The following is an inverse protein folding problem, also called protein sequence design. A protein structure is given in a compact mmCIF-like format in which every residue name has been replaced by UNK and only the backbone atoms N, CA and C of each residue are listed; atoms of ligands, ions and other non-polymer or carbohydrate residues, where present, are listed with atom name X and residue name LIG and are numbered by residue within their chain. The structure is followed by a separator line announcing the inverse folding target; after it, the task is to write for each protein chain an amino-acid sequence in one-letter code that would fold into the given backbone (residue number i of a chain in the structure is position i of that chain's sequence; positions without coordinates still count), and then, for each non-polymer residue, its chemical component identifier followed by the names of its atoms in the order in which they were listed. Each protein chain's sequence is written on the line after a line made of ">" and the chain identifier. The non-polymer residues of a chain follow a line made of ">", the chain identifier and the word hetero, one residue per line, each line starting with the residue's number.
data_IF_315615287225
#
_entry.id   IF_315615287225
#
_cell.length_a   1.000
_cell.length_b   1.000
_cell.length_c   1.000
_cell.angle_alpha   90.00
_cell.angle_beta   90.00
_cell.angle_gamma   90.00
#
_symmetry.space_group_name_H-M   'P 1'
#
loop_
_entity.id
_entity.type
_entity.pdbx_description
1 polymer ?
#
# COMPACT_ATOMS: atom_id res chain seq x y z
N UNK A 1 -9.61 -47.98 -1.21
CA UNK A 1 -8.06 -47.24 -1.33
C UNK A 1 -8.20 -45.98 -1.43
N UNK A 2 -7.17 -45.41 0.14
CA UNK A 2 -7.52 -43.44 0.03
C UNK A 2 -5.87 -43.14 -0.78
N UNK A 3 -6.04 -42.14 -1.20
CA UNK A 3 -5.00 -41.97 -2.25
C UNK A 3 -3.91 -42.12 -1.27
N UNK A 4 -2.27 -42.32 -1.23
CA UNK A 4 -1.00 -41.59 -0.18
C UNK A 4 -0.66 -40.18 -1.04
N UNK A 5 -0.06 -39.35 -0.24
CA UNK A 5 0.69 -38.48 -0.84
C UNK A 5 1.58 -38.53 -1.51
N UNK A 6 2.47 -39.74 -2.08
CA UNK A 6 3.71 -40.28 -2.74
C UNK A 6 2.62 -40.64 -4.07
N UNK A 7 1.27 -41.01 -4.19
CA UNK A 7 0.48 -41.18 -5.55
C UNK A 7 0.09 -39.83 -6.07
N UNK A 8 -0.06 -38.69 -5.23
CA UNK A 8 -0.12 -37.58 -5.41
C UNK A 8 0.86 -36.73 -6.92
N UNK A 9 2.38 -36.67 -5.58
CA UNK A 9 3.22 -36.28 -6.48
C UNK A 9 4.25 -37.17 -7.64
N UNK A 10 3.29 -38.17 -7.86
CA UNK A 10 3.80 -38.58 -9.33
C UNK A 10 2.36 -38.98 -10.16
N UNK A 11 1.37 -37.84 -10.07
CA UNK A 11 0.37 -37.93 -11.23
C UNK A 11 0.69 -36.59 -11.80
N UNK A 12 0.60 -37.07 -13.05
CA UNK A 12 0.70 -36.36 -14.30
C UNK A 12 -0.44 -36.52 -14.95
N UNK A 13 -0.75 -35.02 -15.87
CA UNK A 13 -2.06 -34.04 -16.26
C UNK A 13 -1.85 -34.09 -17.76
N UNK A 14 -2.68 -34.02 -19.15
CA UNK A 14 -2.51 -33.51 -20.20
C UNK A 14 -2.63 -32.52 -20.21
N UNK A 15 -1.67 -31.19 -21.28
CA UNK A 15 -1.66 -29.83 -21.47
C UNK A 15 -2.36 -29.89 -22.86
N UNK A 16 -3.66 -28.92 -22.28
CA UNK A 16 -5.04 -28.80 -23.28
C UNK A 16 -4.59 -27.19 -23.73
N UNK A 17 -5.29 -26.67 -24.96
CA UNK A 17 -5.51 -25.07 -25.52
C UNK A 17 -6.14 -24.28 -24.26
N UNK A 18 -6.88 -25.31 -23.21
CA UNK A 18 -7.58 -24.58 -22.15
C UNK A 18 -7.52 -25.37 -20.93
N UNK A 19 -6.84 -24.93 -19.98
CA UNK A 19 -6.28 -25.56 -18.52
C UNK A 19 -5.85 -24.37 -17.24
N UNK A 20 -6.04 -25.13 -16.28
CA UNK A 20 -5.59 -24.61 -15.05
C UNK A 20 -4.08 -23.77 -15.36
N UNK A 21 -3.42 -22.96 -14.58
CA UNK A 21 -2.32 -22.72 -14.34
C UNK A 21 -1.49 -24.05 -13.33
N UNK A 22 -0.32 -24.49 -14.28
CA UNK A 22 0.28 -25.46 -14.30
C UNK A 22 1.01 -25.28 -13.04
N UNK A 23 1.40 -24.37 -12.19
CA UNK A 23 2.32 -23.39 -11.64
C UNK A 23 1.67 -23.22 -9.78
N UNK A 24 0.02 -23.00 -10.44
CA UNK A 24 -1.04 -23.25 -9.49
C UNK A 24 -1.67 -24.31 -8.96
N UNK A 25 -1.41 -25.51 -9.79
CA UNK A 25 -1.75 -26.74 -9.48
C UNK A 25 -0.71 -27.50 -8.88
N UNK A 26 0.50 -27.21 -8.77
CA UNK A 26 1.52 -27.90 -8.31
C UNK A 26 2.10 -27.36 -6.89
N UNK A 27 1.78 -26.34 -6.60
CA UNK A 27 0.99 -25.63 -5.41
C UNK A 27 0.34 -26.09 -4.58
N UNK A 28 -0.70 -26.35 -5.28
CA UNK A 28 -1.98 -26.78 -4.50
C UNK A 28 -2.05 -28.20 -4.54
N UNK A 29 -1.31 -28.78 -5.49
CA UNK A 29 -1.02 -30.58 -4.77
C UNK A 29 0.22 -30.68 -3.83
N UNK A 30 1.37 -29.60 -3.89
CA UNK A 30 2.20 -30.08 -2.13
C UNK A 30 1.34 -29.53 -1.37
N UNK A 31 0.10 -28.79 -1.41
CA UNK A 31 -0.63 -28.95 0.13
C UNK A 31 -1.40 -29.60 0.27
N UNK A 32 -1.47 -30.29 -0.87
CA UNK A 32 -2.70 -31.52 -0.47
C UNK A 32 -1.88 -32.34 0.10
N UNK A 33 -0.64 -32.96 -0.67
CA UNK A 33 0.48 -33.74 -0.04
C UNK A 33 0.95 -33.84 1.32
N UNK A 34 1.11 -32.43 1.95
CA UNK A 34 0.88 -32.00 2.98
C UNK A 34 0.24 -32.42 4.14
N UNK A 35 -0.90 -32.42 3.58
CA UNK A 35 -2.06 -32.46 4.23
C UNK A 35 -2.37 -33.94 4.76
N UNK A 36 -2.01 -34.95 3.65
CA UNK A 36 -2.69 -35.93 3.48
C UNK A 36 -1.52 -36.60 4.42
N UNK A 37 -0.31 -36.27 4.11
CA UNK A 37 0.75 -36.52 5.49
C UNK A 37 0.27 -36.47 6.72
N UNK A 38 0.09 -35.49 6.81
CA UNK A 38 -0.54 -34.95 8.37
C UNK A 38 -1.97 -35.91 9.03
N UNK A 39 -2.82 -35.91 7.79
CA UNK A 39 -3.64 -37.05 8.43
C UNK A 39 -3.32 -38.30 8.66
N UNK A 40 -1.93 -39.01 7.90
CA UNK A 40 -1.96 -40.18 7.94
C UNK A 40 -1.01 -40.69 9.63
N UNK A 41 -0.11 -39.19 9.97
CA UNK A 41 0.19 -39.56 10.94
C UNK A 41 -0.52 -39.00 12.04
N UNK A 42 -1.83 -38.30 12.31
CA UNK A 42 -2.82 -38.55 12.77
C UNK A 42 -3.60 -39.86 12.92
N UNK A 43 -3.65 -40.66 12.34
CA UNK A 43 -4.25 -42.19 12.25
C UNK A 43 -3.31 -42.46 13.00
N UNK A 44 -1.99 -42.53 12.73
CA UNK A 44 -1.04 -43.33 13.47
C UNK A 44 -1.37 -43.18 14.92
N UNK A 45 -1.23 -42.20 15.05
CA UNK A 45 -1.03 -41.66 16.36
C UNK A 45 -2.52 -42.15 17.42
N UNK A 46 -3.68 -41.92 16.72
CA UNK A 46 -4.81 -42.39 17.50
C UNK A 46 -4.78 -43.99 17.88
N UNK A 47 -4.45 -44.93 16.05
CA UNK A 47 -4.21 -46.15 16.43
C UNK A 47 -3.37 -46.57 18.25
N UNK A 48 -2.20 -46.19 17.86
CA UNK A 48 -1.56 -46.07 19.56
C UNK A 48 -2.62 -45.57 20.32
N UNK A 49 -2.65 -44.51 20.45
CA UNK A 49 -3.86 -44.09 21.63
C UNK A 49 -4.51 -45.24 21.88
N UNK A 50 -5.28 -45.65 20.83
CA UNK A 50 -6.53 -47.58 20.99
C UNK A 50 -6.18 -48.23 21.56
N UNK A 51 -4.93 -48.33 21.27
CA UNK A 51 -4.16 -49.82 21.65
C UNK A 51 -3.67 -49.88 22.82
N UNK A 52 -2.95 -48.78 23.43
CA UNK A 52 -2.52 -48.54 24.74
C UNK A 52 -3.82 -47.83 25.37
N UNK A 53 -5.15 -47.34 25.14
CA UNK A 53 -6.29 -47.46 25.95
C UNK A 53 -6.82 -48.66 26.01
N UNK A 54 -6.69 -49.85 25.07
CA UNK A 54 -7.26 -51.20 24.92
C UNK A 54 -6.50 -52.08 26.02
N UNK A 55 -5.13 -51.92 25.87
CA UNK A 55 -4.52 -52.73 26.82
C UNK A 55 -4.21 -52.58 28.18
N UNK A 56 -5.03 -51.17 28.78
CA UNK A 56 -5.20 -50.72 30.07
C UNK A 56 -6.48 -50.81 30.42
N UNK A 57 -7.19 -51.28 29.71
CA UNK A 57 -8.33 -51.83 29.49
C UNK A 57 -8.37 -53.08 29.93
N UNK A 58 -7.66 -53.77 29.08
CA UNK A 58 -7.38 -55.35 29.24
C UNK A 58 -6.78 -55.40 30.67
N UNK A 59 -5.57 -54.81 30.84
CA UNK A 59 -5.06 -55.17 32.81
C UNK A 59 -6.22 -54.58 33.55
N UNK A 60 -7.03 -53.82 33.20
CA UNK A 60 -7.73 -53.68 33.76
C UNK A 60 -9.19 -54.65 34.33
N UNK A 61 -9.15 -55.32 33.20
CA UNK A 61 -10.29 -56.67 33.24
C UNK A 61 -9.64 -57.58 32.72
N UNK A 62 -8.67 -57.98 33.62
CA UNK A 62 -7.44 -59.50 34.28
C UNK A 62 -8.53 -59.41 35.26
N UNK A 63 -9.18 -60.92 35.73
CA UNK A 63 -10.06 -61.00 36.51
C UNK A 63 -8.56 -61.15 37.88
N UNK A 64 -9.43 -59.60 38.22
CA UNK A 64 -8.74 -60.13 39.90
C UNK A 64 -9.31 -61.20 40.30
N UNK A 65 -8.19 -61.92 40.46
CA UNK A 65 -9.23 -63.65 41.15
C UNK A 65 -8.81 -62.76 42.71
N UNK A 66 -10.20 -62.51 43.30
CA UNK A 66 -11.02 -62.10 44.26
C UNK A 66 -10.35 -63.57 45.22
N UNK A 67 -8.85 -63.75 45.73
CA UNK A 67 -8.65 -64.13 47.39
C UNK A 67 -8.88 -63.31 47.98
N UNK A 68 -10.05 -63.20 48.45
CA UNK A 68 -10.12 -62.50 49.74
C UNK A 68 -9.34 -63.27 50.74
N UNK A 69 -8.28 -62.64 50.94
CA UNK A 69 -7.24 -63.12 52.01
C UNK A 69 -7.94 -62.16 52.91
N UNK A 70 -8.60 -63.32 54.30
CA UNK A 70 -9.07 -62.01 55.13
C UNK A 70 -8.03 -61.98 56.24
N UNK A 71 -7.13 -61.24 55.71
CA UNK A 71 -6.30 -60.63 56.63
C UNK A 71 -6.16 -58.80 56.83
N UNK A 72 -7.22 -58.60 58.04
CA UNK A 72 -7.76 -57.24 58.05
C UNK A 72 -6.19 -56.37 57.87
N UNK A 73 -6.42 -54.99 56.99
CA UNK A 73 -5.69 -54.71 56.99
C UNK A 73 -5.02 -53.53 57.92
N UNK A 74 -4.03 -53.69 58.38
CA UNK A 74 -3.48 -53.01 59.50
C UNK A 74 -3.60 -51.69 59.91
N UNK A 75 -4.12 -51.38 60.92
CA UNK A 75 -4.22 -49.77 60.89
C UNK A 75 -3.44 -49.15 60.56
N UNK A 76 -1.92 -49.18 60.42
CA UNK A 76 -1.03 -48.83 59.73
C UNK A 76 -1.05 -48.94 58.37
N UNK A 77 -1.46 -49.89 57.19
CA UNK A 77 -1.71 -49.22 56.22
C UNK A 77 -2.66 -49.26 55.85
N UNK A 78 -3.84 -48.57 56.47
CA UNK A 78 -5.03 -47.93 56.25
C UNK A 78 -4.54 -46.21 55.97
N UNK A 79 -3.25 -45.92 57.48
CA UNK A 79 -3.23 -44.78 57.87
C UNK A 79 -2.07 -43.74 57.04
N UNK A 80 -1.59 -45.03 56.46
CA UNK A 80 -0.45 -44.81 55.36
C UNK A 80 -1.44 -44.64 54.25
N UNK A 81 -2.49 -45.38 53.12
CA UNK A 81 -2.78 -45.04 52.42
C UNK A 81 -4.08 -43.96 52.77
N UNK A 82 -4.36 -43.38 53.49
CA UNK A 82 -5.21 -41.67 54.04
C UNK A 82 -4.36 -41.00 53.95
N UNK A 83 -2.89 -41.19 53.99
CA UNK A 83 -2.24 -40.15 54.01
C UNK A 83 -1.85 -39.81 52.77
N UNK A 84 -1.67 -40.70 51.58
CA UNK A 84 -1.51 -41.00 50.08
C UNK A 84 -2.96 -40.21 49.33
N UNK A 85 -4.10 -40.50 49.88
CA UNK A 85 -5.24 -40.20 49.70
C UNK A 85 -4.97 -38.74 49.50
N UNK A 86 -4.80 -37.82 51.05
CA UNK A 86 -4.87 -36.87 51.21
C UNK A 86 -3.62 -35.89 50.37
N UNK A 87 -2.34 -36.29 50.04
CA UNK A 87 -1.36 -36.07 49.32
C UNK A 87 -1.57 -35.64 48.13
N UNK A 88 -2.69 -37.06 47.31
CA UNK A 88 -3.12 -37.08 46.02
C UNK A 88 -4.24 -35.90 45.59
N UNK A 89 -5.01 -35.94 46.81
CA UNK A 89 -6.20 -35.07 46.70
C UNK A 89 -5.83 -33.28 46.48
N UNK A 90 -4.55 -33.13 47.60
CA UNK A 90 -3.57 -31.97 47.69
C UNK A 90 -3.42 -31.59 46.18
N UNK A 91 -2.91 -32.34 45.42
CA UNK A 91 -2.08 -32.38 44.03
C UNK A 91 -3.43 -32.03 43.13
N UNK A 92 -4.46 -32.88 43.43
CA UNK A 92 -5.26 -32.57 42.17
C UNK A 92 -6.22 -31.52 42.81
N UNK A 93 -6.20 -30.60 43.85
CA UNK A 93 -6.61 -28.97 43.84
C UNK A 93 -5.52 -28.74 43.39
N UNK A 94 -4.43 -28.60 43.45
CA UNK A 94 -3.83 -27.77 42.54
C UNK A 94 -3.77 -27.59 41.48
N UNK A 95 -3.73 -28.39 40.73
CA UNK A 95 -3.81 -29.13 39.00
C UNK A 95 -5.18 -28.09 38.92
N UNK A 96 -6.31 -28.26 39.89
CA UNK A 96 -7.66 -27.96 39.09
C UNK A 96 -7.39 -26.17 39.24
N UNK A 97 -6.53 -25.64 39.91
CA UNK A 97 -6.34 -23.89 40.38
C UNK A 97 -5.45 -23.73 38.78
N UNK A 98 -4.71 -24.37 38.70
CA UNK A 98 -3.74 -24.45 37.48
C UNK A 98 -4.34 -24.13 35.95
N UNK A 99 -5.55 -25.43 35.88
CA UNK A 99 -6.50 -25.69 34.80
C UNK A 99 -7.02 -24.10 34.64
N UNK A 100 -7.83 -24.15 35.78
CA UNK A 100 -8.74 -22.69 35.90
C UNK A 100 -7.80 -21.10 35.54
N UNK A 101 -6.87 -21.02 35.92
CA UNK A 101 -5.60 -19.66 35.71
C UNK A 101 -5.41 -20.00 34.33
N UNK A 102 -5.56 -21.24 33.72
CA UNK A 102 -4.96 -21.26 31.91
C UNK A 102 -6.60 -20.93 31.47
N UNK A 103 -7.29 -21.61 31.63
CA UNK A 103 -8.50 -21.56 30.83
C UNK A 103 -8.87 -19.48 30.68
N UNK A 104 -9.02 -19.04 32.50
CA UNK A 104 -8.88 -17.82 32.50
C UNK A 104 -7.84 -16.89 31.40
N UNK A 105 -6.94 -17.40 31.28
CA UNK A 105 -5.70 -16.79 30.42
C UNK A 105 -5.98 -16.60 29.15
N UNK A 106 -6.73 -18.33 28.76
CA UNK A 106 -7.38 -18.34 27.34
C UNK A 106 -8.18 -17.47 27.23
N UNK A 107 -9.55 -17.16 27.88
CA UNK A 107 -10.75 -16.44 27.66
C UNK A 107 -9.95 -14.78 27.47
N UNK A 108 -8.82 -14.53 28.42
CA UNK A 108 -8.47 -12.83 28.28
C UNK A 108 -7.85 -12.84 26.95
N UNK A 109 -7.35 -13.85 26.89
CA UNK A 109 -6.00 -13.82 25.02
C UNK A 109 -6.93 -13.64 24.01
N UNK A 110 -7.89 -14.86 23.90
CA UNK A 110 -8.88 -14.48 22.98
C UNK A 110 -9.63 -13.35 22.71
N UNK A 111 -10.11 -12.56 24.10
CA UNK A 111 -10.70 -11.38 24.13
C UNK A 111 -9.87 -10.27 23.73
N UNK A 112 -8.91 -10.16 23.73
CA UNK A 112 -7.62 -9.33 23.62
C UNK A 112 -7.00 -9.67 21.99
N UNK A 113 -7.35 -10.59 21.18
CA UNK A 113 -6.98 -11.26 20.05
C UNK A 113 -8.55 -10.64 19.36
N UNK A 114 -9.82 -10.67 19.84
CA UNK A 114 -11.19 -9.92 19.53
C UNK A 114 -10.64 -8.50 19.60
N UNK A 115 -10.36 -8.03 20.33
CA UNK A 115 -10.20 -6.38 20.54
C UNK A 115 -9.21 -6.08 19.89
N UNK A 116 -7.77 -6.66 19.61
CA UNK A 116 -6.69 -6.16 18.15
C UNK A 116 -7.12 -6.57 16.90
N UNK A 117 -8.19 -7.17 16.77
CA UNK A 117 -8.80 -7.76 15.45
C UNK A 117 -9.82 -6.45 15.47
N UNK A 118 -10.81 -6.14 16.12
CA UNK A 118 -11.77 -5.09 16.10
C UNK A 118 -10.91 -3.51 15.83
N UNK A 119 -9.99 -3.27 16.37
CA UNK A 119 -8.88 -1.63 16.37
C UNK A 119 -8.73 -1.87 14.80
N UNK A 120 -7.82 -2.86 14.44
CA UNK A 120 -6.89 -2.93 13.26
C UNK A 120 -8.01 -2.87 12.40
N UNK A 121 -9.87 -3.99 12.04
CA UNK A 121 -10.43 -3.49 11.82
C UNK A 121 -11.12 -1.77 11.14
N UNK A 122 -10.61 -1.21 12.23
CA UNK A 122 -11.43 -0.04 12.67
C UNK A 122 -10.61 0.96 12.17
N UNK A 123 -8.94 0.47 12.07
CA UNK A 123 -8.01 1.57 11.33
C UNK A 123 -7.84 1.38 10.00
N UNK A 124 -8.09 0.74 9.80
CA UNK A 124 -8.32 -0.04 8.23
C UNK A 124 -9.32 0.83 7.49
N UNK A 125 -10.22 0.62 8.62
CA UNK A 125 -11.53 1.21 7.56
C UNK A 125 -11.45 3.00 7.65
N UNK A 126 -10.55 3.61 8.41
CA UNK A 126 -10.30 5.03 8.82
C UNK A 126 -9.34 5.02 7.24
N UNK A 127 -8.73 4.31 7.16
CA UNK A 127 -7.32 4.60 6.45
C UNK A 127 -7.70 4.49 5.40
N UNK A 128 -9.03 3.67 4.89
CA UNK A 128 -9.66 3.39 3.70
C UNK A 128 -10.35 4.41 2.91
N UNK A 129 -11.20 5.11 4.22
CA UNK A 129 -12.29 6.17 3.94
C UNK A 129 -11.43 7.14 4.11
N UNK A 130 -10.24 7.55 4.39
CA UNK A 130 -9.29 8.77 4.29
C UNK A 130 -8.31 8.53 2.78
N UNK A 131 -7.94 7.51 2.71
CA UNK A 131 -7.68 7.35 1.01
C UNK A 131 -8.55 7.74 -0.04
N UNK A 132 -9.95 7.11 0.29
CA UNK A 132 -11.31 7.54 -0.67
C UNK A 132 -11.17 8.90 -0.94
N UNK A 133 -11.22 10.03 0.58
CA UNK A 133 -11.61 10.95 0.27
C UNK A 133 -10.68 11.69 -0.16
N UNK A 134 -9.55 11.01 -0.27
CA UNK A 134 -7.90 12.18 -0.67
C UNK A 134 -7.96 12.23 -2.39
N UNK A 135 -8.08 10.46 -2.51
CA UNK A 135 -8.38 10.03 -3.92
C UNK A 135 -10.01 10.82 -4.90
N UNK A 136 -10.63 11.04 -4.11
CA UNK A 136 -11.84 12.22 -4.43
C UNK A 136 -11.62 13.57 -4.82
N UNK A 137 -10.89 14.28 -3.51
CA UNK A 137 -10.21 15.50 -3.68
C UNK A 137 -9.30 15.45 -5.20
N UNK A 138 -8.72 14.29 -5.19
CA UNK A 138 -7.21 14.30 -6.47
C UNK A 138 -8.32 14.35 -7.51
N UNK A 139 -9.12 13.95 -7.93
CA UNK A 139 -10.05 13.88 -8.91
C UNK A 139 -10.49 14.79 -9.35
N UNK A 140 -11.40 15.61 -8.05
CA UNK A 140 -11.90 17.04 -8.55
C UNK A 140 -11.23 17.93 -8.84
N UNK A 141 -9.72 18.33 -7.99
CA UNK A 141 -8.94 19.09 -8.71
C UNK A 141 -8.48 18.79 -10.23
N UNK A 142 -8.24 17.87 -10.37
CA UNK A 142 -8.07 16.91 -11.97
C UNK A 142 -8.87 17.64 -12.58
N UNK A 143 -10.20 17.64 -12.47
CA UNK A 143 -10.71 17.48 -13.41
C UNK A 143 -11.18 18.85 -13.61
N UNK A 144 -10.99 20.09 -12.29
CA UNK A 144 -11.28 21.84 -12.50
C UNK A 144 -9.63 22.16 -13.07
N UNK A 145 -8.28 21.65 -12.97
CA UNK A 145 -7.34 21.85 -13.88
C UNK A 145 -7.85 21.69 -15.18
N UNK A 146 -8.41 20.67 -15.25
CA UNK A 146 -8.70 20.07 -16.83
C UNK A 146 -9.47 20.88 -17.62
N UNK A 147 -10.43 21.69 -16.77
CA UNK A 147 -11.46 22.42 -17.39
C UNK A 147 -10.53 23.88 -17.48
N UNK A 148 -9.94 24.52 -16.76
CA UNK A 148 -8.90 25.51 -17.14
C UNK A 148 -8.27 25.23 -18.26
N UNK A 149 -7.67 24.48 -18.25
CA UNK A 149 -6.77 24.11 -19.95
C UNK A 149 -7.74 24.21 -20.92
N UNK A 150 -8.68 23.58 -21.05
CA UNK A 150 -10.24 23.64 -21.90
C UNK A 150 -10.25 25.06 -22.26
N UNK A 151 -10.67 25.68 -21.03
CA UNK A 151 -10.70 27.34 -21.34
C UNK A 151 -9.64 27.75 -21.77
N UNK A 152 -8.64 27.57 -21.36
CA UNK A 152 -7.38 27.87 -22.05
C UNK A 152 -7.12 27.52 -23.77
N UNK A 153 -6.97 27.19 -23.70
CA UNK A 153 -7.07 26.47 -25.32
C UNK A 153 -7.88 26.82 -26.18
N UNK A 154 -9.18 27.11 -25.76
CA UNK A 154 -10.24 28.14 -26.68
C UNK A 154 -10.01 29.39 -26.72
N UNK A 155 -9.45 30.23 -25.47
CA UNK A 155 -8.88 31.54 -25.55
C UNK A 155 -7.70 31.87 -26.65
N UNK A 156 -7.00 30.71 -26.51
CA UNK A 156 -6.02 30.85 -27.32
C UNK A 156 -6.44 30.40 -28.66
N UNK A 157 -7.33 29.91 -29.42
CA UNK A 157 -7.73 29.22 -30.22
C UNK A 157 -8.65 30.76 -30.88
N UNK A 158 -9.34 31.59 -30.09
CA UNK A 158 -10.30 32.83 -30.02
C UNK A 158 -9.13 33.72 -30.67
N UNK A 159 -7.81 34.05 -30.03
CA UNK A 159 -6.65 35.17 -30.07
C UNK A 159 -6.03 34.87 -31.56
N UNK A 160 -5.89 33.35 -31.57
CA UNK A 160 -5.00 33.15 -33.08
C UNK A 160 -6.23 33.39 -33.98
N UNK A 161 -7.66 33.28 -33.98
CA UNK A 161 -8.59 34.07 -35.07
C UNK A 161 -8.47 35.71 -35.43
N UNK A 162 -8.43 36.05 -33.84
CA UNK A 162 -8.58 37.45 -34.07
C UNK A 162 -7.25 38.00 -34.78
N UNK A 163 -5.90 37.18 -34.65
CA UNK A 163 -4.93 37.80 -34.87
C UNK A 163 -4.82 37.77 -36.65
N UNK A 164 -5.27 36.61 -37.24
CA UNK A 164 -5.63 36.04 -38.64
C UNK A 164 -6.54 37.22 -39.22
N UNK A 165 -7.37 37.75 -38.65
CA UNK A 165 -8.61 38.75 -39.00
C UNK A 165 -7.96 39.68 -39.07
N UNK A 166 -7.06 40.50 -37.92
CA UNK A 166 -6.49 41.76 -38.02
C UNK A 166 -5.50 41.79 -39.31
N UNK A 167 -4.81 40.24 -39.68
CA UNK A 167 -3.54 40.72 -40.53
C UNK A 167 -4.38 40.40 -41.61
N UNK A 168 -5.11 39.60 -42.08
CA UNK A 168 -6.42 39.98 -43.41
C UNK A 168 -7.08 41.23 -43.89
N UNK A 169 -7.25 42.16 -42.92
CA UNK A 169 -7.41 43.57 -42.46
C UNK A 169 -6.56 44.30 -43.40
N UNK A 170 -5.50 44.18 -42.29
CA UNK A 170 -4.09 44.99 -42.41
C UNK A 170 -3.43 44.93 -44.35
N UNK A 171 -3.45 43.28 -44.79
CA UNK A 171 -3.29 42.99 -45.97
C UNK A 171 -4.03 43.46 -47.19
N UNK A 172 -5.54 43.79 -46.55
CA UNK A 172 -6.68 44.09 -47.74
C UNK A 172 -6.68 45.66 -47.58
N UNK A 173 -6.26 46.02 -46.72
CA UNK A 173 -6.30 48.05 -45.92
C UNK A 173 -4.62 48.12 -47.30
N UNK A 174 -3.56 47.45 -46.96
CA UNK A 174 -2.00 47.13 -47.91
C UNK A 174 -2.32 47.79 -49.34
N UNK A 175 -3.21 46.65 -49.50
CA UNK A 175 -3.32 46.12 -51.12
C UNK A 175 -4.34 47.46 -51.53
N UNK A 176 -5.12 47.84 -50.92
CA UNK A 176 -6.20 48.81 -51.71
C UNK A 176 -5.38 50.22 -51.21
N UNK A 177 -4.50 50.47 -50.58
CA UNK A 177 -3.85 51.89 -50.45
C UNK A 177 -2.69 51.80 -51.75
N UNK A 178 -2.17 50.72 -51.84
CA UNK A 178 -1.54 50.83 -53.06
C UNK A 178 -1.71 50.17 -54.26
N UNK A 179 -3.13 49.86 -54.58
CA UNK A 179 -4.12 49.97 -55.61
C UNK A 179 -4.74 51.42 -56.52
N UNK A 180 -4.66 52.11 -54.95
CA UNK A 180 -5.28 53.39 -55.19
C UNK A 180 -4.15 54.07 -55.67
N UNK A 181 -2.96 54.50 -54.65
CA UNK A 181 -1.53 55.03 -55.55
C UNK A 181 -1.46 54.44 -56.87
N UNK A 182 -1.76 53.37 -57.10
CA UNK A 182 -1.02 52.94 -58.73
C UNK A 182 -2.42 53.51 -59.68
N UNK A 183 -3.34 54.11 -59.19
CA UNK A 183 -5.30 54.27 -60.17
C UNK A 183 -4.37 55.76 -60.01
N UNK A 184 -3.96 56.69 -58.89
CA UNK A 184 -3.77 57.52 -58.71
C UNK A 184 -2.31 58.24 -59.75
N UNK A 185 -1.36 57.54 -59.87
CA UNK A 185 -0.32 57.02 -60.65
C UNK A 185 -0.75 57.09 -62.33
N UNK A 186 -1.58 56.39 -62.60
CA UNK A 186 -2.02 56.01 -63.87
C UNK A 186 -2.97 57.09 -64.13
N UNK A 187 -3.55 57.78 -63.52
CA UNK A 187 -4.44 59.02 -64.10
C UNK A 187 -3.82 60.51 -64.12
N UNK A 188 -2.82 60.08 -63.71
CA UNK A 188 -1.69 61.42 -64.41
C UNK A 188 -1.49 62.35 -63.35
N UNK A 189 -2.06 62.54 -62.37
CA UNK A 189 -1.81 63.02 -61.11
C UNK A 189 -0.76 63.44 -60.59
N UNK A 190 1.11 62.91 -60.61
CA UNK A 190 1.79 63.24 -60.41
C UNK A 190 2.30 64.65 -60.08
N UNK A 191 1.70 65.43 -59.32
CA UNK A 191 2.06 66.66 -59.27
C UNK A 191 1.94 68.08 -58.46
N UNK A 192 0.95 66.96 -57.27
CA UNK A 192 0.12 68.19 -56.22
C UNK A 192 -0.05 67.44 -55.19
N UNK A 193 0.40 67.67 -53.97
CA UNK A 193 1.07 67.26 -52.38
C UNK A 193 1.44 65.46 -52.43
N UNK A 194 2.66 65.61 -52.28
CA UNK A 194 3.18 64.87 -51.58
C UNK A 194 3.68 65.10 -50.29
N UNK A 195 2.03 64.84 -49.77
CA UNK A 195 2.25 64.51 -47.97
C UNK A 195 2.21 63.53 -47.72
N UNK A 196 3.34 62.87 -47.36
CA UNK A 196 3.48 62.08 -46.41
C UNK A 196 2.76 60.95 -46.09
N UNK A 197 2.47 59.84 -46.88
CA UNK A 197 2.14 58.80 -46.49
C UNK A 197 3.21 58.14 -45.93
N UNK A 198 3.85 59.01 -44.88
CA UNK A 198 4.76 58.05 -44.05
C UNK A 198 3.84 56.59 -43.70
N UNK A 199 4.25 55.57 -44.15
CA UNK A 199 3.75 54.25 -43.30
C UNK A 199 3.98 54.59 -41.75
N UNK A 200 2.83 54.93 -41.49
CA UNK A 200 2.62 55.16 -39.61
C UNK A 200 2.78 53.42 -38.71
N UNK A 201 4.07 53.46 -39.06
CA UNK A 201 4.69 52.39 -38.39
C UNK A 201 4.98 52.99 -36.90
N UNK A 202 3.98 53.49 -36.38
CA UNK A 202 3.75 53.82 -35.01
C UNK A 202 2.36 54.10 -34.04
N UNK A 203 1.41 52.96 -34.31
CA UNK A 203 1.18 52.29 -33.56
C UNK A 203 2.11 51.43 -33.04
N UNK A 204 2.61 51.40 -31.78
CA UNK A 204 2.99 50.42 -30.78
C UNK A 204 1.99 49.55 -30.48
N UNK A 205 2.67 48.10 -30.95
CA UNK A 205 1.88 47.19 -31.00
C UNK A 205 2.51 46.96 -29.13
N UNK A 206 1.62 47.60 -28.18
CA UNK A 206 1.81 46.73 -27.05
C UNK A 206 1.51 44.97 -27.15
N UNK A 207 2.56 44.49 -27.13
CA UNK A 207 1.62 42.83 -26.79
C UNK A 207 0.64 43.12 -25.83
N UNK A 208 -0.41 42.48 -26.08
CA UNK A 208 -1.11 41.57 -24.93
C UNK A 208 -0.08 41.23 -23.93
N UNK A 209 0.35 41.81 -23.26
CA UNK A 209 1.17 41.15 -21.85
C UNK A 209 -0.10 40.17 -21.46
N UNK A 210 0.59 39.14 -21.82
CA UNK A 210 -0.19 37.72 -21.00
C UNK A 210 1.24 37.38 -20.15
N UNK A 211 0.37 38.16 -18.69
CA UNK A 211 0.35 37.78 -18.01
C UNK A 211 -0.05 36.56 -17.23
N UNK A 212 0.84 35.21 -16.94
CA UNK A 212 0.26 34.57 -16.73
C UNK A 212 0.57 33.00 -17.32
N UNK A 213 2.01 32.88 -17.78
CA UNK A 213 2.72 31.82 -18.16
C UNK A 213 3.24 31.67 -16.78
N UNK A 214 2.23 31.34 -15.90
CA UNK A 214 3.21 29.75 -15.05
C UNK A 214 3.32 28.51 -15.85
N UNK A 215 4.76 29.01 -15.98
CA UNK A 215 5.87 27.82 -16.25
C UNK A 215 5.83 26.64 -15.66
N UNK A 216 5.10 25.78 -15.22
CA UNK A 216 4.89 24.67 -14.39
C UNK A 216 6.63 24.38 -14.65
N UNK A 217 7.76 24.87 -14.07
CA UNK A 217 9.19 24.40 -13.77
C UNK A 217 9.02 23.20 -13.49
N UNK A 218 9.19 22.10 -14.25
CA UNK A 218 9.71 20.55 -14.26
C UNK A 218 11.27 21.17 -13.84
N UNK A 219 11.85 21.36 -12.83
CA UNK A 219 12.78 21.25 -12.37
C UNK A 219 14.13 20.24 -12.59
N UNK A 220 14.44 20.45 -13.69
CA UNK A 220 15.22 19.44 -14.65
C UNK A 220 17.17 19.91 -13.86
N UNK A 221 17.07 19.95 -12.95
CA UNK A 221 18.62 20.76 -12.34
C UNK A 221 20.09 19.94 -12.63
N UNK A 222 20.03 20.41 -13.88
CA UNK A 222 21.69 19.46 -14.53
C UNK A 222 22.67 20.22 -13.67
N UNK A 223 22.87 19.83 -12.50
CA UNK A 223 24.20 20.12 -12.02
C UNK A 223 25.02 19.97 -12.72
N UNK A 224 26.26 19.81 -13.09
CA UNK A 224 27.18 19.82 -13.58
C UNK A 224 27.48 18.93 -12.45
N UNK A 225 27.94 17.72 -12.18
CA UNK A 225 28.31 16.83 -11.33
C UNK A 225 29.57 16.72 -11.79
N UNK A 226 31.06 17.36 -10.61
CA UNK A 226 32.49 17.28 -10.81
C UNK A 226 32.48 15.66 -10.47
N UNK A 227 32.16 14.57 -11.02
CA UNK A 227 32.58 13.08 -10.64
C UNK A 227 34.43 12.62 -10.35
N UNK A 228 34.55 13.33 -9.47
CA UNK A 228 36.09 13.13 -8.87
C UNK A 228 35.82 11.35 -8.94
N UNK A 229 36.44 10.60 -9.85
CA UNK A 229 36.32 9.15 -9.59
C UNK A 229 37.33 8.59 -8.04
N UNK A 230 36.96 8.08 -7.12
CA UNK A 230 37.53 7.06 -6.57
C UNK A 230 38.36 5.87 -7.20
N UNK A 231 39.78 6.21 -6.97
CA UNK A 231 40.68 5.50 -7.83
C UNK A 231 40.22 4.42 -6.76
N UNK A 232 40.38 2.98 -6.93
CA UNK A 232 40.63 2.26 -6.14
C UNK A 232 41.94 1.53 -5.92
N UNK A 233 42.92 2.00 -4.89
CA UNK A 233 43.95 0.84 -4.49
C UNK A 233 43.67 0.06 -3.78
N UNK A 234 43.85 -1.58 -3.85
CA UNK A 234 43.65 -2.56 -3.03
C UNK A 234 44.73 -1.95 -2.10
N UNK A 235 44.10 -1.92 -0.84
CA UNK A 235 45.30 -2.92 0.56
C UNK A 235 44.69 -1.71 1.59
N UNK A 236 44.00 -2.86 2.59
CA UNK A 236 44.39 -2.79 4.07
C UNK A 236 42.45 -3.58 4.68
N UNK A 237 42.75 -4.30 5.79
CA UNK A 237 41.58 -4.64 6.53
C UNK A 237 41.35 -4.07 7.55
N UNK A 238 40.53 -3.49 7.86
CA UNK A 238 40.05 -2.93 9.55
C UNK A 238 39.09 -3.28 10.35
N UNK A 239 39.06 -3.91 11.13
CA UNK A 239 37.56 -4.65 11.82
C UNK A 239 36.72 -3.81 12.73
N UNK A 240 35.54 -4.34 12.30
CA UNK A 240 34.50 -3.42 13.10
C UNK A 240 34.10 -3.68 14.82
N UNK A 241 33.81 -1.77 14.85
CA UNK A 241 33.63 -1.84 16.24
C UNK A 241 31.90 -1.34 16.53
N UNK A 242 31.26 -1.87 17.65
CA UNK A 242 30.01 -1.82 18.14
C UNK A 242 29.53 -0.19 17.91
N UNK A 243 28.66 -0.29 17.24
CA UNK A 243 27.77 1.32 17.81
C UNK A 243 27.05 1.37 18.77
N UNK A 244 27.23 2.71 19.70
CA UNK A 244 25.97 2.60 20.63
C UNK A 244 24.93 3.71 20.08
N UNK A 245 24.12 3.18 21.45
CA UNK A 245 22.45 3.91 20.63
C UNK A 245 22.64 5.42 21.14
N UNK A 246 21.86 6.05 20.25
CA UNK A 246 21.36 7.28 20.55
C UNK A 246 19.95 7.56 20.33
N UNK A 247 19.67 8.52 21.74
CA UNK A 247 18.07 8.70 21.67
C UNK A 247 17.79 10.32 20.36
N UNK A 248 16.55 9.26 20.62
CA UNK A 248 15.52 10.13 19.05
C UNK A 248 14.39 11.15 19.85
N UNK A 249 14.72 12.26 20.27
CA UNK A 249 13.22 13.28 20.34
C UNK A 249 12.82 13.43 19.39
N UNK A 250 12.14 13.12 18.78
CA UNK A 250 11.43 13.93 17.71
C UNK A 250 10.52 14.91 18.21
N UNK A 251 10.41 15.97 18.17
CA UNK A 251 9.75 16.86 18.35
C UNK A 251 8.79 16.98 17.02
N UNK A 252 7.98 16.81 17.58
CA UNK A 252 6.31 17.30 16.25
C UNK A 252 5.66 18.72 16.27
N UNK A 253 6.19 19.61 17.35
CA UNK A 253 5.87 20.50 16.93
C UNK A 253 5.55 21.72 15.67
N UNK A 254 5.33 21.13 14.54
CA UNK A 254 5.39 21.84 13.14
C UNK A 254 4.40 21.76 11.87
N UNK A 255 3.56 21.17 12.63
CA UNK A 255 1.95 20.98 12.10
C UNK A 255 1.26 22.20 12.83
N UNK A 256 0.53 23.19 11.94
CA UNK A 256 -0.53 24.06 12.50
C UNK A 256 -0.35 25.24 13.20
N UNK A 257 -0.27 26.57 12.43
CA UNK A 257 -0.45 27.64 12.59
C UNK A 257 0.29 28.44 10.98
N UNK A 258 -0.86 28.46 10.48
CA UNK A 258 -0.50 29.56 9.17
C UNK A 258 -1.96 29.81 9.07
N UNK A 259 -2.47 30.54 9.96
CA UNK A 259 -3.66 31.71 9.66
C UNK A 259 -2.55 33.29 9.82
N UNK A 260 -1.78 32.99 8.17
CA UNK A 260 -1.45 34.47 7.90
C UNK A 260 -2.68 35.04 6.91
N UNK A 261 -4.10 35.69 7.11
CA UNK A 261 -4.71 36.66 6.60
C UNK A 261 -4.06 37.38 5.57
N UNK A 262 -4.02 37.18 4.37
CA UNK A 262 -3.93 38.07 3.01
C UNK A 262 -4.52 39.40 3.80
N UNK A 263 -3.81 40.40 4.45
CA UNK A 263 -4.39 41.51 4.39
C UNK A 263 -4.35 42.45 2.95
N UNK A 264 -5.07 42.44 2.30
CA UNK A 264 -4.65 43.47 1.11
C UNK A 264 -4.42 45.08 1.38
N UNK A 265 -3.27 44.63 1.59
CA UNK A 265 -2.77 46.74 1.59
C UNK A 265 -3.78 47.63 0.52
N UNK A 266 -4.74 48.41 0.86
CA UNK A 266 -5.09 49.32 -0.34
C UNK A 266 -4.13 50.24 -1.06
N UNK A 267 -3.77 50.30 -2.13
CA UNK A 267 -3.12 51.58 -2.13
C UNK A 267 -3.73 52.85 -2.75
N UNK A 268 -3.85 53.72 -2.32
CA UNK A 268 -4.59 55.06 -2.94
C UNK A 268 -3.74 56.16 -3.72
#
# INVERSE_FOLDING_TARGET
>A
MALTSADVNNVSFSIDRKGYNVDEVDVFLERIAAELDDQAHRIEQLLVELEDAKRASAKAAEPVKAEIVGGGATSADIAERDARIRELEAQVADHKAEDSAIAQALIIAQRSADEILANANGAAETTRQDAQNEAQRILDKANEEKQRVLEQIKKLEDDREAARDRFTDMLSDFIGSSQDILSDLQAGKAGAARGSHIISSSRTLTPPVSSGADAYGYAGESTAAAYTTPTVSSAAVVTPATPKATNVEKDFSGFGDTDDGFEFDDVD
#
